data_IF_597256400507
#
_entry.id   IF_597256400507
#
_cell.length_a   1.000
_cell.length_b   1.000
_cell.length_c   1.000
_cell.angle_alpha   90.00
_cell.angle_beta   90.00
_cell.angle_gamma   90.00
#
_symmetry.space_group_name_H-M   'P 1'
#
loop_
_entity.id
_entity.type
_entity.pdbx_description
1 polymer ?
#
# COMPACT_ATOMS: atom_id res chain seq x y z
N UNK A 1 2.59 -25.78 -33.50
CA UNK A 1 2.71 -24.96 -32.33
C UNK A 1 3.38 -25.16 -31.33
N UNK A 2 3.86 -23.94 -30.73
CA UNK A 2 5.21 -23.98 -29.65
C UNK A 2 4.27 -24.79 -28.56
N UNK A 3 4.97 -25.07 -27.59
CA UNK A 3 4.96 -25.44 -26.00
C UNK A 3 5.18 -24.14 -25.17
N UNK A 4 4.02 -23.56 -24.52
CA UNK A 4 4.25 -22.42 -23.36
C UNK A 4 4.53 -22.67 -22.45
N UNK A 5 5.94 -23.11 -21.79
CA UNK A 5 6.14 -23.93 -20.45
C UNK A 5 6.51 -22.64 -19.25
N UNK A 6 6.70 -21.09 -19.79
CA UNK A 6 6.58 -20.15 -18.92
C UNK A 6 6.06 -18.98 -19.64
N UNK A 7 5.31 -18.06 -18.46
CA UNK A 7 4.75 -16.80 -19.04
C UNK A 7 5.22 -15.89 -18.11
N UNK A 8 5.52 -14.96 -18.44
CA UNK A 8 6.52 -13.48 -17.56
C UNK A 8 5.26 -12.73 -16.67
N UNK A 9 5.92 -12.65 -15.77
CA UNK A 9 4.62 -11.84 -14.65
C UNK A 9 6.08 -10.33 -14.04
N UNK A 10 5.09 -9.46 -13.62
CA UNK A 10 5.79 -8.43 -13.11
C UNK A 10 6.29 -8.37 -11.51
N UNK A 11 7.72 -8.49 -11.38
CA UNK A 11 8.16 -8.60 -10.45
C UNK A 11 7.75 -8.09 -9.44
N UNK A 12 7.35 -6.63 -9.15
CA UNK A 12 6.48 -6.23 -8.38
C UNK A 12 5.44 -6.85 -7.79
N UNK A 13 4.74 -7.02 -8.55
CA UNK A 13 3.51 -7.80 -8.70
C UNK A 13 3.50 -9.18 -8.18
N UNK A 14 4.57 -9.90 -8.00
CA UNK A 14 5.21 -11.02 -7.51
C UNK A 14 5.38 -10.83 -5.78
N UNK A 15 6.32 -9.63 -5.80
CA UNK A 15 6.35 -9.42 -4.55
C UNK A 15 5.11 -9.21 -3.49
N UNK A 16 4.17 -8.37 -4.20
CA UNK A 16 3.40 -7.82 -2.89
C UNK A 16 2.07 -8.99 -3.10
N UNK A 17 1.96 -9.81 -4.21
CA UNK A 17 1.08 -11.42 -4.05
C UNK A 17 1.84 -12.08 -2.64
N UNK A 18 3.17 -12.37 -3.02
CA UNK A 18 3.56 -13.15 -1.65
C UNK A 18 3.48 -12.27 -0.26
N UNK A 19 3.64 -11.12 -0.39
CA UNK A 19 3.40 -10.53 1.01
C UNK A 19 2.19 -10.56 1.45
N UNK A 20 0.88 -10.17 0.45
CA UNK A 20 -0.39 -10.17 0.45
C UNK A 20 -0.72 -11.65 1.41
N UNK A 21 -0.65 -13.00 0.50
CA UNK A 21 -0.75 -14.05 1.03
C UNK A 21 -0.09 -14.49 2.64
N UNK A 22 1.33 -13.95 2.81
CA UNK A 22 1.39 -14.00 3.92
C UNK A 22 0.68 -13.46 5.04
N UNK A 23 0.19 -12.63 4.54
CA UNK A 23 -0.96 -11.97 5.90
C UNK A 23 -2.33 -11.87 5.33
N UNK A 24 -2.52 -13.28 5.17
CA UNK A 24 -3.70 -14.13 5.25
C UNK A 24 -4.83 -13.91 4.15
N UNK A 25 -4.37 -12.11 3.22
CA UNK A 25 -4.99 -11.82 1.85
C UNK A 25 -4.60 -12.80 0.54
N UNK A 26 -5.78 -13.30 -0.15
CA UNK A 26 -6.00 -13.88 -1.12
C UNK A 26 -6.46 -12.48 -2.08
N UNK A 27 -5.29 -12.24 -2.62
CA UNK A 27 -6.00 -10.83 -3.65
C UNK A 27 -6.34 -11.64 -5.67
N UNK A 28 -7.81 -11.00 -5.81
CA UNK A 28 -8.44 -10.81 -7.15
C UNK A 28 -8.62 -9.44 -7.66
N UNK A 29 -8.68 -9.43 -8.77
CA UNK A 29 -8.69 -8.71 -9.90
C UNK A 29 -10.03 -8.40 -10.02
N UNK A 30 -10.70 -7.16 -10.33
CA UNK A 30 -12.27 -7.07 -10.88
C UNK A 30 -12.41 -5.90 -11.45
N UNK A 31 -13.28 -5.77 -12.60
CA UNK A 31 -13.69 -4.25 -13.05
C UNK A 31 -14.68 -3.39 -12.19
N UNK A 32 -15.43 -3.96 -11.31
CA UNK A 32 -16.32 -3.52 -10.75
C UNK A 32 -16.23 -2.89 -9.21
N UNK A 33 -14.97 -2.99 -8.98
CA UNK A 33 -14.72 -2.16 -7.93
C UNK A 33 -13.05 -1.34 -7.60
N UNK A 34 -12.76 -0.30 -6.89
CA UNK A 34 -11.58 0.01 -6.90
C UNK A 34 -10.46 -0.57 -5.95
N UNK A 35 -11.39 -1.11 -4.16
CA UNK A 35 -10.93 -2.02 -3.93
C UNK A 35 -12.02 -2.16 -2.77
N UNK A 36 -11.76 -3.66 -2.78
CA UNK A 36 -13.17 -4.11 -1.65
C UNK A 36 -12.06 -5.53 -0.81
N UNK A 37 -12.61 -5.77 0.74
CA UNK A 37 -11.95 -6.77 1.24
C UNK A 37 -13.51 -7.06 1.88
N UNK A 38 -13.54 -8.42 1.96
CA UNK A 38 -14.56 -8.86 1.33
C UNK A 38 -15.22 -9.76 3.04
N UNK A 39 -14.33 -9.41 4.34
CA UNK A 39 -14.51 -9.89 5.56
C UNK A 39 -13.99 -11.11 5.74
N UNK A 40 -13.65 -12.51 4.73
CA UNK A 40 -13.19 -13.08 5.06
C UNK A 40 -12.28 -13.90 3.81
N UNK A 41 -10.95 -13.07 3.88
CA UNK A 41 -10.03 -13.87 3.21
C UNK A 41 -9.72 -13.05 1.98
N UNK A 42 -10.32 -12.51 0.56
CA UNK A 42 -10.44 -11.77 -0.51
C UNK A 42 -10.58 -10.46 -0.27
N UNK A 43 -9.31 -9.86 -0.97
CA UNK A 43 -8.93 -8.49 -1.35
C UNK A 43 -9.17 -8.54 -2.90
N UNK A 44 -10.44 -7.76 -3.06
CA UNK A 44 -10.48 -7.55 -4.96
C UNK A 44 -10.16 -6.25 -5.12
N UNK A 45 -9.42 -6.24 -6.21
CA UNK A 45 -8.55 -4.90 -6.85
C UNK A 45 -9.08 -4.55 -8.27
N UNK A 46 -9.38 -3.68 -8.51
CA UNK A 46 -9.47 -3.02 -9.49
C UNK A 46 -8.32 -3.18 -10.87
N UNK A 47 -8.78 -3.37 -11.92
CA UNK A 47 -8.46 -4.22 -13.42
C UNK A 47 -7.26 -2.61 -13.57
N UNK A 48 -6.27 -2.82 -13.97
CA UNK A 48 -5.26 -2.01 -14.44
C UNK A 48 -6.17 -1.29 -15.57
N UNK A 49 -7.15 -1.42 -16.09
CA UNK A 49 -7.88 -0.17 -16.86
C UNK A 49 -9.00 0.62 -16.04
N UNK A 50 -9.31 0.40 -14.61
CA UNK A 50 -10.25 0.75 -14.11
C UNK A 50 -9.46 2.08 -12.72
N UNK A 51 -8.24 1.84 -12.75
CA UNK A 51 -7.11 1.98 -11.67
C UNK A 51 -6.56 3.85 -12.24
N UNK A 52 -5.99 4.62 -11.62
CA UNK A 52 -5.32 5.87 -11.97
C UNK A 52 -4.48 4.93 -13.04
N UNK A 53 -3.35 5.94 -13.98
CA UNK A 53 -2.22 5.29 -15.00
C UNK A 53 -0.98 4.91 -13.97
N UNK A 54 -0.93 6.06 -12.60
CA UNK A 54 -0.18 5.66 -11.97
C UNK A 54 0.00 5.04 -10.74
N UNK A 55 -0.90 3.99 -10.88
CA UNK A 55 -1.60 3.34 -9.92
C UNK A 55 -0.55 2.17 -10.64
N UNK A 56 -0.11 0.83 -8.75
CA UNK A 56 0.28 -0.26 -9.13
C UNK A 56 -0.48 -1.31 -8.51
N UNK A 57 -0.69 -2.09 -8.63
CA UNK A 57 -1.11 -3.30 -7.81
C UNK A 57 -0.51 -3.14 -6.47
N UNK A 58 0.78 -2.76 -6.15
CA UNK A 58 1.51 -2.88 -4.72
C UNK A 58 1.20 -1.55 -4.32
N UNK A 59 0.43 -0.79 -4.94
CA UNK A 59 -0.06 0.72 -3.65
C UNK A 59 -1.10 0.13 -3.41
N UNK A 60 -1.88 -0.36 -4.24
CA UNK A 60 -2.95 -0.92 -3.65
C UNK A 60 -2.99 -1.54 -3.04
N UNK A 61 -2.38 -2.93 -2.95
CA UNK A 61 -2.12 -3.63 -0.96
C UNK A 61 -1.63 -3.08 -0.32
N UNK A 62 -0.41 -1.99 -0.54
CA UNK A 62 -0.22 -1.16 0.63
C UNK A 62 -0.83 -0.62 1.28
N UNK A 63 -1.68 -0.06 0.62
CA UNK A 63 -3.04 1.16 1.24
C UNK A 63 -4.25 0.17 1.52
N UNK A 64 -4.45 -0.81 1.18
CA UNK A 64 -5.39 -1.83 1.99
C UNK A 64 -5.09 -2.36 3.10
N UNK A 65 -3.75 -3.29 3.13
CA UNK A 65 -3.03 -3.22 4.25
C UNK A 65 -2.80 -2.11 5.51
N UNK A 66 -2.90 -0.52 4.86
CA UNK A 66 -3.09 0.60 6.31
C UNK A 66 -4.04 0.50 6.52
N UNK A 67 -4.99 0.15 6.11
CA UNK A 67 -6.77 0.34 6.41
C UNK A 67 -6.85 -0.72 7.56
N UNK A 68 -6.56 -1.67 7.36
CA UNK A 68 -6.59 -2.96 8.47
C UNK A 68 -5.58 -2.52 9.34
N UNK A 69 -4.14 -1.86 9.11
CA UNK A 69 -3.79 -1.74 10.73
C UNK A 69 -4.07 -0.83 11.34
N UNK A 70 -4.89 0.28 10.50
CA UNK A 70 -5.85 1.52 10.82
C UNK A 70 -6.87 1.03 12.03
N UNK A 71 -7.68 0.17 11.14
CA UNK A 71 -8.88 -0.24 11.68
C UNK A 71 -8.58 -1.74 13.25
N UNK A 72 -7.72 -2.41 12.87
CA UNK A 72 -7.27 -2.40 13.67
C UNK A 72 -7.69 -4.10 14.12
N UNK A 73 -7.28 -4.95 15.28
CA UNK A 73 -7.66 -6.37 15.25
C UNK A 73 -9.37 -6.51 15.49
N UNK A 74 -9.54 -7.56 14.48
CA UNK A 74 -10.73 -8.49 14.40
C UNK A 74 -11.56 -7.12 13.07
N UNK A 75 -11.19 -6.53 12.33
CA UNK A 75 -11.27 -5.63 11.46
C UNK A 75 -11.68 -6.83 10.04
N UNK A 76 -10.62 -8.17 9.97
CA UNK A 76 -10.48 -8.42 9.17
C UNK A 76 -12.04 -9.54 8.81
N UNK A 77 -12.52 -8.90 9.44
CA UNK A 77 -14.05 -10.14 9.76
C UNK A 77 -14.95 -9.01 8.94
N UNK A 78 -14.59 -7.74 9.15
CA UNK A 78 -15.92 -6.94 8.44
C UNK A 78 -15.63 -6.57 6.88
N UNK A 79 -16.58 -6.12 6.36
CA UNK A 79 -16.41 -5.30 4.89
C UNK A 79 -15.90 -4.27 5.11
N UNK A 80 -14.92 -4.28 3.90
CA UNK A 80 -14.16 -3.09 3.66
C UNK A 80 -13.63 -2.71 5.13
N UNK A 81 -13.01 -3.41 5.82
CA UNK A 81 -12.34 -3.23 7.31
C UNK A 81 -13.27 -2.85 8.29
N UNK A 82 -14.26 -2.58 8.50
CA UNK A 82 -15.46 -2.03 9.09
C UNK A 82 -15.57 -0.40 8.75
N UNK A 83 -15.44 0.38 7.27
CA UNK A 83 -15.37 1.43 7.00
C UNK A 83 -16.55 1.99 6.19
N UNK A 84 -17.25 0.56 5.95
CA UNK A 84 -18.75 1.23 5.27
C UNK A 84 -19.32 2.30 5.46
N UNK A 85 -19.93 2.35 7.36
CA UNK A 85 -20.57 3.37 8.11
C UNK A 85 -19.85 4.20 8.83
N UNK A 86 -18.22 4.42 8.71
CA UNK A 86 -17.78 5.18 9.58
C UNK A 86 -17.73 6.42 9.56
N UNK A 87 -18.79 7.07 10.23
CA UNK A 87 -18.83 9.00 10.34
C UNK A 87 -17.07 9.75 10.10
N UNK A 88 -16.55 9.02 10.53
CA UNK A 88 -14.91 9.78 10.71
C UNK A 88 -14.46 9.13 9.89
N UNK A 89 -14.99 8.35 8.97
CA UNK A 89 -14.32 7.60 7.58
C UNK A 89 -13.17 8.65 6.66
N UNK A 90 -13.24 9.75 6.86
CA UNK A 90 -11.73 11.02 6.50
C UNK A 90 -10.77 11.11 7.36
N UNK A 91 -10.86 10.59 8.41
CA UNK A 91 -9.80 10.63 9.51
C UNK A 91 -9.07 9.47 9.93
N UNK A 92 -9.99 7.94 9.23
CA UNK A 92 -9.30 7.01 9.02
C UNK A 92 -8.08 6.68 7.73
N UNK A 93 -9.07 7.46 6.62
CA UNK A 93 -8.50 7.29 5.39
C UNK A 93 -7.19 8.42 5.46
N UNK A 94 -7.17 9.51 6.19
CA UNK A 94 -5.68 10.28 6.95
C UNK A 94 -4.87 9.90 7.45
N UNK A 95 -5.29 8.43 8.40
CA UNK A 95 -4.10 8.01 8.99
C UNK A 95 -3.68 6.62 8.03
N UNK A 96 -4.43 6.10 7.49
CA UNK A 96 -3.72 4.98 6.29
C UNK A 96 -2.71 5.61 5.73
N UNK A 97 -3.14 7.24 5.39
CA UNK A 97 -2.04 7.42 4.53
C UNK A 97 -0.89 8.17 4.89
N UNK A 98 -1.05 8.46 6.47
CA UNK A 98 0.29 8.75 7.14
C UNK A 98 1.36 7.70 6.96
N UNK A 99 0.00 6.49 7.98
CA UNK A 99 0.92 4.77 7.76
C UNK A 99 1.52 4.88 6.51
N UNK A 100 1.29 4.36 5.93
CA UNK A 100 1.49 4.07 3.95
C UNK A 100 2.93 5.27 3.81
N UNK A 101 3.10 6.72 4.24
CA UNK A 101 4.11 7.39 3.80
C UNK A 101 5.58 6.82 4.85
N UNK A 102 5.17 6.79 6.51
CA UNK A 102 5.82 6.18 7.17
C UNK A 102 6.49 5.17 7.30
N UNK A 103 5.30 4.30 6.16
CA UNK A 103 6.29 2.91 5.71
C UNK A 103 7.43 2.66 4.90
N UNK A 104 6.81 3.60 3.50
CA UNK A 104 7.32 4.08 2.64
C UNK A 104 8.75 4.70 2.59
N UNK A 105 8.57 5.46 3.77
CA UNK A 105 9.79 6.20 4.10
C UNK A 105 11.31 5.77 4.57
N UNK A 106 10.82 4.02 5.23
CA UNK A 106 11.78 3.38 5.53
C UNK A 106 13.09 2.91 4.60
N UNK A 107 12.25 2.99 3.77
CA UNK A 107 13.22 2.26 2.51
C UNK A 107 13.28 3.54 1.14
N UNK A 108 13.09 4.73 1.47
CA UNK A 108 13.45 5.39 0.62
C UNK A 108 11.97 5.50 -0.61
N UNK A 109 10.95 5.39 -0.45
CA UNK A 109 9.93 4.47 -1.70
C UNK A 109 8.65 5.94 -0.93
N UNK A 110 8.66 6.96 -0.47
CA UNK A 110 7.61 7.73 -0.26
C UNK A 110 6.49 7.86 -1.42
N UNK A 111 7.14 8.85 -2.71
CA UNK A 111 6.49 9.00 -3.77
C UNK A 111 6.67 8.10 -4.73
N UNK A 112 6.65 7.03 -4.94
CA UNK A 112 6.31 5.68 -5.56
C UNK A 112 4.83 5.14 -4.92
N UNK A 113 4.82 5.11 -3.80
CA UNK A 113 3.44 4.49 -2.41
C UNK A 113 3.35 5.99 -2.36
N UNK A 114 2.85 6.63 -3.17
CA UNK A 114 1.88 8.24 -2.72
C UNK A 114 0.55 7.61 -3.62
N UNK A 115 -0.39 8.14 -2.54
CA UNK A 115 -1.54 7.81 -2.86
C UNK A 115 -2.29 8.84 -4.51
N UNK A 116 -3.20 8.00 -5.15
CA UNK A 116 -3.10 8.41 -6.57
C UNK A 116 -4.40 9.13 -6.91
N UNK A 117 -5.71 8.84 -6.01
CA UNK A 117 -7.30 9.60 -5.94
C UNK A 117 -6.97 10.98 -5.05
N UNK A 118 -8.11 11.77 -5.17
CA UNK A 118 -8.41 12.69 -4.53
C UNK A 118 -7.29 12.99 -2.86
N UNK A 119 -6.80 12.01 -2.63
CA UNK A 119 -6.68 12.21 -1.10
C UNK A 119 -4.82 12.88 -1.45
N UNK A 120 -4.19 12.96 -2.99
CA UNK A 120 -2.80 12.85 -3.08
C UNK A 120 -2.72 14.20 -2.50
N UNK A 121 -3.77 15.34 -2.80
CA UNK A 121 -2.94 16.77 -1.94
C UNK A 121 -2.82 16.75 -0.41
N UNK A 122 -3.52 16.05 0.15
CA UNK A 122 -3.28 15.52 1.39
C UNK A 122 -1.70 14.82 1.53
N UNK A 123 -1.59 13.79 1.20
CA UNK A 123 -0.52 13.19 0.99
C UNK A 123 0.73 13.82 0.72
N UNK A 124 0.65 14.75 -0.24
CA UNK A 124 1.75 15.83 -0.88
C UNK A 124 2.21 16.60 -0.08
N UNK A 125 1.14 17.03 1.43
CA UNK A 125 1.32 18.08 2.30
C UNK A 125 1.62 17.61 3.71
N UNK A 126 1.92 15.50 3.49
CA UNK A 126 2.27 15.42 4.83
C UNK A 126 4.07 15.93 5.15
N UNK A 127 4.30 16.04 6.46
CA UNK A 127 5.29 16.65 7.17
C UNK A 127 6.60 15.21 6.87
N UNK A 128 8.22 15.61 6.87
CA UNK A 128 8.58 14.70 6.81
C UNK A 128 8.92 13.23 7.51
N UNK A 129 8.22 13.79 8.85
CA UNK A 129 7.83 12.87 9.66
C UNK A 129 6.46 12.75 10.01
N UNK A 130 5.57 11.90 8.93
CA UNK A 130 4.10 11.56 8.90
C UNK A 130 3.52 11.53 10.19
N UNK A 131 4.37 10.53 11.29
CA UNK A 131 3.64 10.61 12.18
C UNK A 131 4.08 11.53 13.72
N UNK A 132 4.67 13.04 13.28
CA UNK A 132 5.12 13.54 14.21
C UNK A 132 3.57 14.13 14.13
N UNK A 133 3.63 14.61 15.85
CA UNK A 133 2.15 15.17 16.37
C UNK A 133 2.06 16.97 15.28
N UNK A 134 1.26 16.96 14.55
CA UNK A 134 0.67 18.37 14.08
C UNK A 134 -1.05 18.73 14.55
N UNK A 135 -1.04 17.98 15.34
CA UNK A 135 -3.18 18.23 15.62
C UNK A 135 -3.35 17.55 14.85
N UNK A 136 -3.13 16.99 13.91
CA UNK A 136 -4.17 16.15 12.85
C UNK A 136 -4.55 14.76 13.54
N UNK A 137 -5.76 14.69 14.17
CA UNK A 137 -6.23 13.52 14.79
C UNK A 137 -6.00 12.13 14.00
N UNK A 138 -5.96 12.37 12.79
CA UNK A 138 -5.16 10.63 12.29
C UNK A 138 -3.59 10.56 12.24
N UNK A 139 -3.06 11.29 13.56
CA UNK A 139 -1.84 10.80 13.67
C UNK A 139 -1.94 9.59 15.46
N UNK A 140 -3.05 10.03 15.93
CA UNK A 140 -3.24 8.70 17.05
C UNK A 140 -3.56 7.55 16.38
N UNK A 141 -4.33 7.02 15.47
CA UNK A 141 -4.52 6.02 14.70
C UNK A 141 -3.48 5.68 13.86
N UNK A 142 -2.68 6.28 13.18
CA UNK A 142 -1.93 6.07 12.28
C UNK A 142 -0.26 5.69 13.20
N UNK A 143 0.10 6.40 14.37
CA UNK A 143 0.66 6.15 15.52
C UNK A 143 0.84 4.25 16.04
N UNK A 144 -0.70 4.23 16.56
CA UNK A 144 -1.23 3.01 16.97
C UNK A 144 -0.85 1.30 16.08
N UNK A 145 -1.41 2.27 14.09
CA UNK A 145 -1.16 1.15 13.38
C UNK A 145 0.22 0.79 12.67
N UNK A 146 1.15 1.95 12.99
CA UNK A 146 2.59 1.36 12.89
C UNK A 146 3.25 0.54 13.87
N UNK A 147 2.77 0.35 15.30
CA UNK A 147 3.04 -0.09 16.09
C UNK A 147 2.84 -1.70 15.88
N UNK A 148 1.17 -1.51 15.06
CA UNK A 148 0.55 -3.09 14.64
C UNK A 148 1.93 -3.56 13.40
N UNK A 149 2.09 -2.47 12.71
CA UNK A 149 2.94 -2.95 11.46
C UNK A 149 4.25 -3.13 11.66
N UNK A 150 5.09 -2.82 12.97
CA UNK A 150 6.30 -2.98 13.14
C UNK A 150 6.75 -4.05 13.84
N UNK A 151 5.49 -4.77 15.03
CA UNK A 151 5.79 -5.49 15.34
C UNK A 151 4.41 -6.71 15.69
N UNK A 152 3.63 -6.28 14.67
CA UNK A 152 2.88 -7.52 14.75
C UNK A 152 2.80 -8.58 13.47
N UNK A 153 1.87 -9.64 13.39
CA UNK A 153 2.02 -10.57 12.68
C UNK A 153 2.35 -10.14 10.87
N UNK A 154 2.18 -9.20 10.50
CA UNK A 154 2.55 -8.17 9.16
C UNK A 154 3.72 -7.82 9.07
N UNK A 155 4.15 -7.68 10.25
CA UNK A 155 5.62 -6.95 10.09
C UNK A 155 6.90 -7.40 9.17
N UNK A 156 6.88 -8.55 9.49
CA UNK A 156 8.20 -9.62 8.37
C UNK A 156 7.09 -9.12 7.00
N UNK A 157 6.43 -10.03 6.26
CA UNK A 157 5.61 -9.85 5.33
C UNK A 157 6.25 -8.32 4.54
N UNK A 158 5.44 -7.13 5.56
CA UNK A 158 5.01 -5.96 5.01
C UNK A 158 6.78 -5.73 4.60
N UNK A 159 7.67 -5.67 5.99
CA UNK A 159 9.37 -5.27 5.56
C UNK A 159 9.74 -5.61 4.26
N UNK A 160 9.73 -6.84 4.31
CA UNK A 160 10.08 -7.93 3.10
C UNK A 160 9.96 -7.30 1.83
N UNK A 161 8.51 -7.00 1.57
CA UNK A 161 7.34 -6.59 0.64
C UNK A 161 8.14 -4.92 0.01
N UNK A 162 8.46 -4.39 1.05
CA UNK A 162 9.13 -2.75 1.18
C UNK A 162 10.41 -2.75 1.12
N UNK A 163 11.13 -3.72 1.73
CA UNK A 163 12.72 -3.68 0.69
C UNK A 163 12.72 -4.35 -0.68
N UNK A 164 12.11 -5.25 -0.87
CA UNK A 164 12.28 -5.66 -2.66
C UNK A 164 11.65 -5.16 -3.08
N UNK A 165 10.86 -3.82 -3.10
CA UNK A 165 10.59 -3.06 -3.94
C UNK A 165 11.64 -2.01 -4.19
N UNK A 166 12.18 -1.39 -3.01
CA UNK A 166 13.12 -0.77 -3.03
C UNK A 166 14.55 -1.24 -3.69
N UNK A 167 14.65 -2.80 -3.66
CA UNK A 167 15.85 -3.59 -4.33
C UNK A 167 15.55 -3.28 -5.73
N UNK A 168 14.17 -3.36 -6.09
CA UNK A 168 13.80 -3.27 -7.61
C UNK A 168 13.63 -2.03 -7.90
N UNK A 169 13.68 -1.21 -6.87
CA UNK A 169 13.78 0.60 -7.78
C UNK A 169 15.36 1.01 -8.21
N UNK A 170 16.16 0.40 -7.08
CA UNK A 170 17.30 0.91 -7.33
C UNK A 170 18.65 -0.22 -8.64
N UNK A 171 17.87 -1.08 -9.05
CA UNK A 171 18.18 -1.72 -10.16
C UNK A 171 17.84 -1.13 -11.01
N UNK A 172 16.78 -0.04 -11.30
CA UNK A 172 16.20 0.54 -12.67
C UNK A 172 17.20 2.28 -12.42
N UNK A 173 18.12 2.32 -10.92
CA UNK A 173 19.21 3.92 -11.21
C UNK A 173 19.08 3.71 -12.98
N UNK A 174 19.47 5.29 -13.16
CA UNK A 174 19.90 5.47 -14.13
C UNK A 174 18.89 4.62 -15.85
N UNK A 175 18.83 4.22 -15.53
CA UNK A 175 17.87 3.45 -17.02
C UNK A 175 15.95 3.95 -17.15
N UNK A 176 15.60 4.29 -15.97
CA UNK A 176 13.96 5.09 -15.98
C UNK A 176 14.23 6.26 -16.72
N UNK A 177 12.87 6.92 -17.52
CA UNK A 177 12.58 8.14 -17.65
C UNK A 177 12.14 9.19 -16.73
N UNK A 178 12.16 10.46 -17.10
CA UNK A 178 11.56 11.48 -15.58
C UNK A 178 10.18 11.45 -15.30
N UNK A 179 9.71 10.70 -16.30
CA UNK A 179 8.06 10.51 -16.09
C UNK A 179 7.74 9.18 -15.63
N UNK A 180 8.60 8.14 -15.53
CA UNK A 180 8.10 6.96 -15.09
C UNK A 180 8.30 6.71 -13.35
N UNK A 181 7.13 6.83 -12.85
CA UNK A 181 6.81 6.48 -11.24
C UNK A 181 7.92 6.07 -10.33
N UNK A 182 9.12 5.00 -11.22
CA UNK A 182 10.24 4.54 -10.56
C UNK A 182 11.61 5.63 -10.81
N UNK A 183 11.37 6.79 -11.22
CA UNK A 183 12.17 7.43 -11.72
C UNK A 183 12.69 8.04 -10.04
N UNK A 184 13.95 7.91 -9.58
CA UNK A 184 14.91 8.80 -8.66
C UNK A 184 13.88 7.89 -7.26
N UNK A 185 13.77 6.78 -7.49
CA UNK A 185 12.81 6.13 -5.98
C UNK A 185 14.27 5.42 -5.74
N UNK A 186 13.94 5.08 -3.94
CA UNK A 186 14.79 3.79 -3.62
C UNK A 186 16.11 4.40 -3.58
N UNK A 187 16.52 5.34 -3.55
CA UNK A 187 17.59 6.22 -3.22
C UNK A 187 17.42 6.32 -1.50
N UNK A 188 18.30 5.85 -0.95
CA UNK A 188 18.31 6.02 0.77
C UNK A 188 19.51 7.15 0.95
N UNK A 189 18.84 8.42 1.28
CA UNK A 189 19.89 9.60 1.68
C UNK A 189 20.97 9.39 2.51
#
# INVERSE_FOLDING_TARGET
>A
MRTIDKTYADPLTLVWLHAAAQMGMRVERSAEVNASWDGAGVLTIGTPETLDPDDSLAQMILHETCHALVEGPGCERLLDWGLVNAPDKKVHEHACLRLQAALADTVGMRAFFAATTMFRPYYDALPAAPLADDGDPAVSLATAAWGRATRGPWAKPLQEALQRTAQIARALDGVTSPDALWHGQGLTN
#
